data_IF_650574367419
#
_entry.id   IF_650574367419
#
_cell.length_a   1.000
_cell.length_b   1.000
_cell.length_c   1.000
_cell.angle_alpha   90.00
_cell.angle_beta   90.00
_cell.angle_gamma   90.00
#
_symmetry.space_group_name_H-M   'P 1'
#
loop_
_entity.id
_entity.type
_entity.pdbx_description
1 polymer ?
#
# COMPACT_ATOMS: atom_id res chain seq x y z
N UNK A 1 22.59 -0.46 -2.11
CA UNK A 1 21.98 -1.02 -3.61
C UNK A 1 22.36 -2.77 -3.22
N UNK A 2 23.85 -2.91 -2.37
CA UNK A 2 24.30 -4.05 -1.93
C UNK A 2 23.04 -5.04 -1.00
N UNK A 3 23.18 -4.53 -0.13
CA UNK A 3 22.28 -5.32 1.06
C UNK A 3 20.72 -5.12 0.16
N UNK A 4 20.07 -4.28 -0.50
CA UNK A 4 18.57 -4.92 -1.25
C UNK A 4 18.96 -5.69 -2.46
N UNK A 5 20.08 -5.87 -2.67
CA UNK A 5 19.73 -6.69 -4.17
C UNK A 5 20.25 -8.35 -3.44
N UNK A 6 20.95 -8.28 -2.24
CA UNK A 6 21.26 -9.33 -1.33
C UNK A 6 19.70 -9.77 -0.91
N UNK A 7 19.28 -8.73 0.19
CA UNK A 7 17.52 -9.49 -0.05
C UNK A 7 16.71 -9.81 -0.45
N UNK A 8 16.44 -9.35 -1.87
CA UNK A 8 15.82 -9.81 -2.76
C UNK A 8 16.18 -11.26 -3.41
N UNK A 9 17.54 -11.46 -3.12
CA UNK A 9 17.59 -12.59 -3.65
C UNK A 9 17.55 -13.81 -2.51
N UNK A 10 18.23 -13.74 -1.41
CA UNK A 10 18.21 -14.29 -0.05
C UNK A 10 16.96 -14.25 0.51
N UNK A 11 15.97 -13.58 0.29
CA UNK A 11 14.58 -13.74 0.82
C UNK A 11 14.78 -13.43 2.27
N UNK A 12 15.79 -13.38 2.97
CA UNK A 12 15.80 -12.93 4.18
C UNK A 12 15.47 -11.90 5.23
N UNK A 13 15.30 -11.18 4.57
CA UNK A 13 15.18 -9.72 5.59
C UNK A 13 13.96 -9.09 4.73
N UNK A 14 13.39 -8.34 5.62
CA UNK A 14 12.45 -7.54 5.22
C UNK A 14 12.65 -6.19 4.18
N UNK A 15 11.86 -6.31 2.77
CA UNK A 15 12.39 -5.04 2.28
C UNK A 15 11.86 -3.48 2.65
N UNK A 16 10.47 -3.90 3.02
CA UNK A 16 9.06 -2.89 3.28
C UNK A 16 8.36 -3.48 4.93
N UNK A 17 8.02 -3.00 5.29
CA UNK A 17 7.21 -3.29 6.05
C UNK A 17 5.60 -2.48 6.78
N UNK A 18 4.83 -2.78 7.00
CA UNK A 18 2.99 -2.28 7.10
C UNK A 18 3.15 -2.43 8.59
N UNK A 19 2.87 -0.84 9.06
CA UNK A 19 2.72 -1.01 10.29
C UNK A 19 1.51 -0.31 10.64
N UNK A 20 0.44 -1.04 11.37
CA UNK A 20 -0.78 -0.54 11.66
C UNK A 20 -0.46 0.47 12.82
N UNK A 21 -0.43 1.43 13.12
CA UNK A 21 -0.16 2.54 14.24
C UNK A 21 -1.41 2.11 15.46
N UNK A 22 -2.38 2.04 14.62
CA UNK A 22 -3.79 1.73 15.24
C UNK A 22 -4.73 0.90 14.23
N UNK A 23 -5.44 0.52 15.36
CA UNK A 23 -6.71 -0.34 14.92
C UNK A 23 -8.15 0.54 14.98
N UNK A 24 -8.00 1.07 15.95
CA UNK A 24 -9.45 2.37 15.78
C UNK A 24 -9.50 3.26 14.32
N UNK A 25 -10.43 3.33 13.93
CA UNK A 25 -11.13 4.02 12.78
C UNK A 25 -12.40 4.97 13.47
N UNK A 26 -12.45 6.26 12.79
CA UNK A 26 -13.54 7.01 12.86
C UNK A 26 -14.92 6.60 12.17
N UNK A 27 -14.26 5.58 10.64
CA UNK A 27 -15.33 5.37 9.43
C UNK A 27 -15.31 3.60 10.14
N UNK A 28 -16.67 3.47 9.70
CA UNK A 28 -17.22 2.20 9.44
C UNK A 28 -17.44 1.33 7.57
N UNK A 29 -16.51 1.64 7.22
CA UNK A 29 -16.57 0.84 5.40
C UNK A 29 -17.22 -0.70 5.56
N UNK A 30 -17.77 -0.47 4.88
CA UNK A 30 -18.58 -2.05 4.57
C UNK A 30 -17.54 -3.37 3.78
N UNK A 31 -16.30 -2.34 2.77
CA UNK A 31 -15.44 -3.34 2.17
C UNK A 31 -14.22 -3.80 3.33
N UNK A 32 -14.56 -2.83 4.25
CA UNK A 32 -13.07 -2.66 5.47
C UNK A 32 -12.35 -4.17 5.64
N UNK A 33 -11.63 -4.89 6.14
CA UNK A 33 -10.70 -5.89 6.74
C UNK A 33 -10.66 -6.21 7.93
N UNK A 34 -10.38 -5.22 8.36
CA UNK A 34 -9.13 -4.11 9.60
C UNK A 34 -10.23 -4.98 10.56
N UNK A 35 -10.38 -5.39 11.58
CA UNK A 35 -10.89 -5.94 12.78
C UNK A 35 -10.81 -5.17 13.15
N UNK A 36 -11.66 -3.95 14.22
CA UNK A 36 -11.17 -2.71 15.01
C UNK A 36 -10.90 -3.10 16.81
N UNK A 37 -9.97 -2.54 17.09
CA UNK A 37 -9.46 -2.85 18.31
C UNK A 37 -9.82 -1.55 19.57
N UNK A 38 -9.59 -2.02 20.57
CA UNK A 38 -9.63 -0.77 21.76
C UNK A 38 -8.14 -0.48 21.22
N UNK A 39 -7.59 0.80 21.66
CA UNK A 39 -6.01 1.37 21.67
C UNK A 39 -5.38 1.10 23.31
N UNK A 40 -6.13 0.00 24.04
CA UNK A 40 -4.92 0.29 25.20
C UNK A 40 -3.90 -0.71 25.09
N UNK A 41 -3.22 -1.18 24.16
CA UNK A 41 -2.39 -2.11 24.15
C UNK A 41 -1.56 -1.52 22.58
N UNK A 42 -1.89 -0.10 22.44
CA UNK A 42 -1.10 0.01 21.22
C UNK A 42 0.30 0.28 21.57
N UNK A 43 1.48 -0.17 20.62
CA UNK A 43 3.17 0.24 20.53
C UNK A 43 3.25 1.67 21.48
N UNK A 44 3.71 1.95 22.39
CA UNK A 44 4.45 3.16 22.43
C UNK A 44 5.79 3.82 22.10
N UNK A 45 6.19 5.06 21.58
CA UNK A 45 7.33 5.49 21.27
C UNK A 45 8.58 4.58 21.55
N UNK A 46 8.73 4.72 22.75
CA UNK A 46 10.11 3.87 23.42
C UNK A 46 9.64 2.16 22.46
N UNK A 47 8.38 1.77 22.40
CA UNK A 47 8.98 0.77 22.06
C UNK A 47 9.19 0.29 20.90
N UNK A 48 8.78 1.39 19.66
CA UNK A 48 8.56 1.62 18.14
C UNK A 48 9.93 1.91 17.85
N UNK A 49 10.81 2.88 18.57
CA UNK A 49 12.33 2.74 18.85
C UNK A 49 12.68 1.48 18.49
N UNK A 50 12.97 0.94 19.75
CA UNK A 50 13.65 -0.76 19.61
C UNK A 50 13.10 -1.21 18.70
N UNK A 51 11.68 -1.34 17.97
CA UNK A 51 11.50 -2.22 16.77
C UNK A 51 12.40 -1.82 15.59
N UNK A 52 12.36 -0.35 15.60
CA UNK A 52 13.17 0.34 14.62
C UNK A 52 14.46 0.34 14.43
N UNK A 53 15.06 0.18 15.07
CA UNK A 53 16.57 0.34 15.65
C UNK A 53 17.27 -1.28 15.23
N UNK A 54 16.16 -2.55 15.18
CA UNK A 54 16.26 -4.10 14.90
C UNK A 54 15.78 -4.47 13.91
N UNK A 55 15.13 -3.87 13.03
CA UNK A 55 14.76 -3.78 11.53
C UNK A 55 15.48 -4.69 10.11
N UNK A 56 17.38 -4.47 10.79
CA UNK A 56 18.55 -4.66 9.51
C UNK A 56 18.27 -3.88 8.90
N UNK A 57 18.96 -3.96 7.97
CA UNK A 57 19.72 -2.76 6.90
C UNK A 57 19.18 -3.06 5.73
N UNK A 58 18.08 -3.73 5.01
CA UNK A 58 17.40 -4.16 3.88
C UNK A 58 16.51 -3.56 3.70
N UNK A 59 15.67 -2.66 5.12
CA UNK A 59 14.30 -2.16 4.85
C UNK A 59 14.45 -0.64 4.36
N UNK A 60 13.68 -0.78 3.31
CA UNK A 60 13.49 0.68 2.12
C UNK A 60 12.24 1.85 2.56
N UNK A 61 11.10 0.63 2.81
CA UNK A 61 9.74 1.37 2.91
C UNK A 61 9.08 1.09 4.51
N UNK A 62 8.39 1.85 4.97
CA UNK A 62 7.31 2.00 6.12
C UNK A 62 6.28 2.49 5.28
N UNK A 63 5.11 1.73 5.61
CA UNK A 63 4.25 2.31 5.18
C UNK A 63 3.27 2.10 6.17
N UNK A 64 2.50 3.29 7.03
CA UNK A 64 1.64 3.82 8.24
C UNK A 64 0.19 3.49 7.67
N UNK A 65 -0.35 2.37 8.53
CA UNK A 65 -1.33 2.47 7.98
C UNK A 65 -2.21 2.02 9.32
N UNK A 66 -3.65 1.19 9.53
CA UNK A 66 -4.47 0.56 10.41
C UNK A 66 -5.96 1.20 10.00
N UNK A 67 -6.33 1.46 11.23
CA UNK A 67 -7.90 1.62 11.12
C UNK A 67 -8.00 3.32 10.45
N UNK A 68 -7.27 4.39 11.48
CA UNK A 68 -7.19 5.52 10.61
C UNK A 68 -5.93 6.29 11.58
N UNK A 69 -4.90 6.32 10.74
CA UNK A 69 -3.82 6.54 11.49
C UNK A 69 -3.91 7.97 12.27
N UNK A 70 -4.50 8.74 11.41
CA UNK A 70 -4.38 10.54 12.14
C UNK A 70 -5.37 10.23 13.62
N UNK A 71 -5.81 9.32 14.06
CA UNK A 71 -6.49 9.38 15.45
C UNK A 71 -5.32 8.92 16.21
N UNK A 72 -3.39 8.39 15.64
CA UNK A 72 -2.75 8.72 16.86
C UNK A 72 -2.55 10.31 16.94
N UNK A 73 -2.20 10.52 17.95
CA UNK A 73 -1.66 12.10 18.20
C UNK A 73 -0.30 12.20 18.23
N UNK A 74 0.29 11.24 18.24
CA UNK A 74 2.08 11.02 18.22
C UNK A 74 2.28 10.88 16.52
N UNK A 75 1.64 10.32 15.48
CA UNK A 75 1.68 9.93 14.32
C UNK A 75 2.78 10.54 13.50
N UNK A 76 3.79 12.04 13.76
CA UNK A 76 4.56 12.53 13.62
C UNK A 76 5.61 11.68 14.14
N UNK A 77 5.79 11.46 15.31
CA UNK A 77 6.77 11.12 16.65
C UNK A 77 7.27 9.68 15.46
N UNK A 78 6.10 8.94 15.30
CA UNK A 78 6.64 7.58 15.10
C UNK A 78 7.38 7.62 13.66
N UNK A 79 6.66 8.38 12.98
CA UNK A 79 7.45 8.40 11.53
C UNK A 79 8.87 9.23 11.44
N UNK A 80 9.07 9.99 12.64
CA UNK A 80 10.43 10.31 12.24
C UNK A 80 10.83 9.02 13.15
N UNK A 81 11.10 8.74 14.14
CA UNK A 81 11.59 7.40 14.95
C UNK A 81 12.00 6.37 13.39
N UNK A 82 10.79 5.85 12.75
CA UNK A 82 11.12 4.92 11.49
C UNK A 82 12.58 5.32 10.60
N UNK A 83 12.47 6.94 10.89
CA UNK A 83 13.12 7.97 9.57
C UNK A 83 14.49 7.71 10.16
N UNK A 84 14.78 7.61 11.49
CA UNK A 84 16.13 8.48 11.79
C UNK A 84 16.79 6.86 12.66
N UNK A 85 15.85 6.02 12.61
CA UNK A 85 16.69 4.71 13.28
C UNK A 85 16.63 3.45 12.22
N UNK A 86 16.31 3.46 11.09
CA UNK A 86 16.29 2.46 10.19
C UNK A 86 16.77 2.71 8.60
N UNK A 87 16.38 2.35 7.63
CA UNK A 87 17.66 2.43 6.49
C UNK A 87 16.34 2.82 5.43
N UNK A 88 15.67 3.19 5.73
CA UNK A 88 14.47 3.34 4.94
C UNK A 88 14.37 4.36 3.90
N UNK A 89 13.88 4.64 3.16
CA UNK A 89 14.03 5.92 2.22
C UNK A 89 12.51 6.35 1.65
N UNK A 90 11.52 6.02 2.14
CA UNK A 90 10.26 6.50 1.79
C UNK A 90 9.41 6.14 3.21
N UNK A 91 8.59 6.92 3.68
CA UNK A 91 7.56 6.34 4.39
C UNK A 91 5.91 6.76 3.82
N UNK A 92 5.34 6.19 3.55
CA UNK A 92 3.89 6.27 3.37
C UNK A 92 3.13 6.14 4.13
N UNK A 93 1.82 6.81 4.18
CA UNK A 93 0.78 7.38 4.97
C UNK A 93 -0.92 7.09 4.20
N UNK A 94 -1.63 5.88 4.34
CA UNK A 94 -2.82 5.71 3.98
C UNK A 94 -4.31 6.12 4.79
N UNK A 95 -4.82 6.43 4.57
CA UNK A 95 -5.62 7.79 4.90
C UNK A 95 -7.24 7.83 4.63
N UNK A 96 -8.42 7.72 5.47
CA UNK A 96 -9.64 8.15 4.86
C UNK A 96 -9.63 9.38 4.43
N UNK A 97 -8.53 10.46 4.92
CA UNK A 97 -8.84 11.95 4.98
C UNK A 97 -9.79 12.72 5.62
N UNK A 98 -10.06 12.26 6.68
CA UNK A 98 -11.15 13.13 7.11
C UNK A 98 -10.69 13.62 8.35
N UNK A 99 -9.64 14.23 9.15
CA UNK A 99 -8.46 15.11 9.40
C UNK A 99 -7.97 16.12 8.41
N UNK A 100 -8.79 17.35 8.16
CA UNK A 100 -7.65 17.64 7.20
C UNK A 100 -6.54 18.69 8.04
N UNK A 101 -6.80 19.07 9.28
CA UNK A 101 -5.92 19.68 9.68
C UNK A 101 -4.78 18.75 10.38
N UNK A 102 -5.14 17.75 10.85
CA UNK A 102 -3.77 17.15 11.08
C UNK A 102 -3.09 16.03 10.34
N UNK A 103 -3.52 16.30 9.21
CA UNK A 103 -2.77 15.85 7.92
C UNK A 103 -2.02 17.39 7.33
N UNK A 104 -2.53 18.22 7.64
CA UNK A 104 -1.38 19.44 7.00
C UNK A 104 -0.76 19.68 7.98
N UNK A 105 -0.51 19.13 9.52
CA UNK A 105 0.53 19.62 10.36
C UNK A 105 1.43 18.59 10.42
N UNK A 106 0.67 17.17 10.31
CA UNK A 106 1.84 16.19 9.90
C UNK A 106 2.73 16.50 8.63
N UNK A 107 2.22 16.60 8.14
CA UNK A 107 2.73 16.95 6.18
C UNK A 107 3.97 18.23 6.51
N UNK A 108 3.36 19.37 7.41
CA UNK A 108 4.28 20.36 7.74
C UNK A 108 5.59 19.58 8.11
N UNK A 109 5.52 19.19 9.41
CA UNK A 109 6.45 18.86 10.09
C UNK A 109 7.34 17.72 9.64
N UNK A 110 6.58 16.90 9.01
CA UNK A 110 7.61 15.99 7.83
C UNK A 110 8.27 16.38 6.94
N UNK A 111 8.39 17.87 6.59
CA UNK A 111 8.66 18.28 5.18
C UNK A 111 9.92 19.28 6.16
N UNK A 112 9.30 19.96 6.95
CA UNK A 112 10.32 20.31 8.05
C UNK A 112 12.07 19.84 8.64
N UNK A 113 11.89 18.36 8.59
CA UNK A 113 12.47 17.34 9.07
C UNK A 113 12.96 16.78 7.87
N UNK A 114 12.46 17.43 6.77
CA UNK A 114 13.13 16.65 5.38
C UNK A 114 13.22 14.81 4.92
N UNK A 115 11.54 14.92 5.91
CA UNK A 115 11.12 13.40 5.74
C UNK A 115 10.21 12.92 4.22
N UNK A 116 10.62 12.67 3.40
CA UNK A 116 9.44 12.42 2.43
C UNK A 116 8.14 11.58 2.28
N UNK A 117 6.83 11.69 2.38
CA UNK A 117 6.00 11.13 2.79
C UNK A 117 5.02 10.96 1.30
N UNK A 118 4.54 9.72 1.17
CA UNK A 118 3.66 9.21 0.20
C UNK A 118 2.35 8.84 0.76
N UNK A 119 1.64 10.02 0.50
CA UNK A 119 0.22 10.30 1.24
C UNK A 119 -0.82 9.21 0.12
N UNK A 120 -1.85 8.34 0.53
CA UNK A 120 -2.60 7.62 -0.19
C UNK A 120 -4.35 8.03 0.44
N UNK A 121 -5.06 8.98 -0.31
CA UNK A 121 -6.17 9.35 0.47
C UNK A 121 -7.38 8.38 0.04
N UNK A 122 -8.14 7.58 0.51
CA UNK A 122 -9.03 6.85 -0.22
C UNK A 122 -10.34 7.46 -0.81
N UNK A 123 -10.82 6.97 -1.96
CA UNK A 123 -11.96 7.91 -2.68
C UNK A 123 -12.21 7.05 -3.87
N UNK A 124 -13.77 6.33 -3.15
CA UNK A 124 -14.41 5.49 -3.72
C UNK A 124 -15.79 5.60 -4.43
N UNK A 125 -16.23 6.67 -4.62
CA UNK A 125 -18.01 7.40 -4.90
C UNK A 125 -17.65 9.28 -4.85
N UNK A 126 -18.16 9.58 -6.24
CA UNK A 126 -17.90 10.73 -5.97
C UNK A 126 -19.30 11.65 -5.25
N UNK A 127 -18.62 12.73 -4.61
CA UNK A 127 -19.76 13.48 -3.75
C UNK A 127 -20.03 12.76 -2.49
N UNK A 128 -21.03 12.98 -2.04
CA UNK A 128 -21.27 12.91 -0.78
C UNK A 128 -21.63 11.81 -0.57
N UNK A 129 -22.03 10.53 -1.55
CA UNK A 129 -22.21 9.35 -1.78
C UNK A 129 -21.05 8.30 -1.24
N UNK A 130 -19.64 9.36 -1.22
CA UNK A 130 -18.35 9.04 -0.26
C UNK A 130 -18.13 8.79 1.04
N UNK A 131 -19.12 9.84 1.17
CA UNK A 131 -19.60 10.31 3.08
C UNK A 131 -20.26 9.42 3.51
N UNK A 132 -21.24 8.59 2.66
CA UNK A 132 -22.52 8.03 2.96
C UNK A 132 -21.76 6.74 3.07
N UNK A 133 -21.13 6.06 2.18
CA UNK A 133 -20.52 4.69 2.01
C UNK A 133 -19.44 4.45 3.21
N UNK A 134 -18.59 5.29 3.42
CA UNK A 134 -17.94 5.55 4.85
C UNK A 134 -18.55 5.66 5.96
N UNK A 135 -19.77 6.28 6.10
CA UNK A 135 -20.45 6.47 7.23
C UNK A 135 -19.41 7.34 7.99
N UNK A 136 -18.92 8.37 6.80
CA UNK A 136 -18.79 9.86 7.75
C UNK A 136 -18.77 11.17 7.26
N UNK A 137 -19.82 11.93 8.03
CA UNK A 137 -20.12 13.40 7.42
C UNK A 137 -19.23 14.46 6.81
N UNK A 138 -19.37 14.86 5.79
CA UNK A 138 -18.40 15.84 4.90
C UNK A 138 -17.10 14.93 4.71
N UNK A 139 -16.99 14.02 4.43
CA UNK A 139 -15.84 13.16 3.89
C UNK A 139 -15.02 13.79 2.75
N UNK A 140 -16.17 13.91 1.60
CA UNK A 140 -16.22 14.26 0.67
C UNK A 140 -15.39 15.21 0.29
N UNK A 141 -15.21 16.46 0.95
CA UNK A 141 -14.62 17.24 0.96
C UNK A 141 -13.30 17.69 1.74
N UNK A 142 -13.50 17.03 3.33
CA UNK A 142 -12.40 16.58 3.72
C UNK A 142 -11.15 16.03 3.37
N UNK A 143 -11.55 15.02 2.86
CA UNK A 143 -10.74 14.01 1.51
C UNK A 143 -9.53 15.35 0.44
N UNK A 144 -10.85 16.14 -0.07
CA UNK A 144 -10.03 16.83 -1.17
C UNK A 144 -9.07 17.99 -0.43
N UNK A 145 -9.90 18.53 0.79
CA UNK A 145 -8.89 19.39 1.21
C UNK A 145 -7.54 18.94 2.15
N UNK A 146 -8.20 17.70 2.61
CA UNK A 146 -6.56 17.17 2.72
C UNK A 146 -5.75 16.67 1.95
N UNK A 147 -6.06 16.53 0.47
CA UNK A 147 -5.11 16.22 -0.55
C UNK A 147 -4.30 17.44 -1.01
N UNK A 148 -5.56 18.49 -1.32
CA UNK A 148 -4.86 20.18 -1.40
C UNK A 148 -3.69 20.57 -0.40
N UNK A 149 -3.93 20.42 0.91
CA UNK A 149 -3.10 20.71 1.86
C UNK A 149 -1.81 19.73 1.92
N UNK A 150 -2.01 18.97 1.41
CA UNK A 150 -0.16 18.37 1.27
C UNK A 150 -0.02 18.92 -0.23
N UNK A 151 -0.75 18.39 -1.37
CA UNK A 151 0.54 18.73 -2.82
C UNK A 151 0.37 20.18 -2.83
N UNK A 152 -0.14 21.11 -2.74
CA UNK A 152 -0.10 22.85 -2.67
C UNK A 152 0.96 23.45 -1.99
N UNK A 153 0.96 22.81 -0.64
CA UNK A 153 1.67 23.19 0.28
C UNK A 153 3.49 22.58 0.18
N UNK A 154 3.86 21.50 0.32
CA UNK A 154 5.04 20.45 0.74
C UNK A 154 5.22 19.95 -0.44
N UNK A 155 5.78 20.47 -1.70
CA UNK A 155 6.27 19.65 -3.11
C UNK A 155 7.87 18.54 -2.87
N UNK A 156 8.17 18.47 -1.47
CA UNK A 156 8.82 17.07 -1.08
C UNK A 156 7.81 15.71 -1.01
N UNK A 157 6.80 16.02 -1.11
CA UNK A 157 5.43 15.17 -0.35
C UNK A 157 4.84 14.20 -1.60
N UNK A 158 4.20 13.49 -2.27
CA UNK A 158 3.27 13.13 -3.41
C UNK A 158 2.09 12.67 -2.84
N UNK A 159 0.67 12.65 -2.69
CA UNK A 159 -0.52 12.43 -3.06
C UNK A 159 -1.05 12.17 -3.68
N UNK A 160 -1.97 10.70 -3.60
CA UNK A 160 -2.51 10.15 -4.68
C UNK A 160 -3.89 9.88 -3.77
N UNK A 161 -5.19 9.53 -4.83
CA UNK A 161 -6.37 9.49 -4.51
C UNK A 161 -6.65 7.85 -5.04
N UNK A 162 -6.65 7.26 -3.88
CA UNK A 162 -7.24 5.67 -4.16
C UNK A 162 -8.48 5.42 -4.65
N UNK A 163 -9.13 4.20 -5.83
CA UNK A 163 -10.23 4.11 -5.29
C UNK A 163 -10.03 2.19 -5.12
N UNK A 164 -11.14 1.84 -4.12
CA UNK A 164 -10.93 0.05 -3.90
C UNK A 164 -12.34 -0.10 -4.44
N UNK A 165 -12.08 -0.89 -5.99
CA UNK A 165 -12.99 -1.37 -6.48
C UNK A 165 -13.74 -2.27 -5.58
N UNK A 166 -14.78 -2.58 -5.63
CA UNK A 166 -16.03 -3.88 -4.64
C UNK A 166 -17.39 -4.06 -5.45
N UNK A 167 -18.21 -4.76 -4.75
CA UNK A 167 -18.98 -5.20 -5.30
C UNK A 167 -20.26 -4.01 -5.11
N UNK A 168 -19.90 -2.68 -3.84
CA UNK A 168 -21.02 -1.84 -3.91
C UNK A 168 -20.22 -0.35 -4.95
N UNK A 169 -19.41 -0.79 -5.28
CA UNK A 169 -19.11 0.29 -6.49
C UNK A 169 -18.49 0.19 -7.94
N UNK A 170 -18.21 -1.04 -8.16
CA UNK A 170 -17.65 -1.46 -9.72
C UNK A 170 -18.37 -0.96 -10.61
N UNK A 171 -20.14 -0.78 -10.26
CA UNK A 171 -20.97 0.01 -11.27
C UNK A 171 -20.49 1.13 -11.99
N UNK A 172 -20.07 2.03 -10.70
CA UNK A 172 -19.59 3.27 -11.12
C UNK A 172 -18.34 4.15 -10.74
N UNK A 173 -17.47 3.08 -10.76
CA UNK A 173 -15.68 3.27 -10.17
C UNK A 173 -15.02 3.69 -11.76
N UNK A 174 -15.19 3.64 -12.99
CA UNK A 174 -14.81 3.98 -14.03
C UNK A 174 -15.55 5.45 -13.96
N UNK A 175 -16.48 6.04 -13.68
CA UNK A 175 -17.34 7.59 -13.29
C UNK A 175 -16.46 8.22 -12.23
N UNK A 176 -15.78 7.32 -11.02
CA UNK A 176 -15.38 8.08 -10.46
C UNK A 176 -14.17 8.73 -10.91
N UNK A 177 -12.97 7.29 -11.33
CA UNK A 177 -12.09 7.27 -11.86
C UNK A 177 -11.92 8.75 -12.68
N UNK A 178 -13.01 8.88 -14.07
CA UNK A 178 -13.10 9.96 -14.36
C UNK A 178 -13.46 11.23 -14.16
N UNK A 179 -13.95 11.38 -13.51
CA UNK A 179 -14.31 12.37 -11.83
C UNK A 179 -13.33 12.89 -11.49
N UNK A 180 -12.06 11.78 -10.65
CA UNK A 180 -10.78 12.61 -9.85
C UNK A 180 -10.29 13.23 -11.44
N UNK A 181 -10.06 12.65 -12.38
CA UNK A 181 -8.86 13.01 -13.45
C UNK A 181 -9.46 14.42 -14.53
N UNK A 182 -11.02 14.03 -14.49
CA UNK A 182 -11.41 15.52 -15.57
C UNK A 182 -11.54 16.51 -14.73
N UNK A 183 -12.96 16.20 -13.47
CA UNK A 183 -12.97 18.09 -12.71
C UNK A 183 -12.58 18.25 -11.61
N UNK A 184 -11.51 16.77 -11.21
CA UNK A 184 -11.04 17.60 -9.43
C UNK A 184 -9.36 17.29 -10.06
N UNK A 185 -9.35 17.02 -11.60
CA UNK A 185 -7.39 17.07 -11.75
C UNK A 185 -6.64 16.86 -10.96
N UNK A 186 -7.54 15.56 -10.88
CA UNK A 186 -5.84 14.74 -9.90
C UNK A 186 -5.17 13.79 -11.04
N UNK A 187 -3.59 14.46 -10.32
CA UNK A 187 -2.71 13.75 -11.45
C UNK A 187 -1.91 12.61 -11.08
N UNK A 188 -2.18 12.12 -9.56
CA UNK A 188 -2.18 10.49 -9.33
C UNK A 188 -3.16 10.19 -8.71
N UNK A 189 -3.76 8.96 -9.35
CA UNK A 189 -4.65 8.07 -9.14
C UNK A 189 -4.39 6.58 -8.93
N UNK A 190 -4.74 6.17 -8.19
CA UNK A 190 -4.83 4.50 -8.15
C UNK A 190 -5.99 3.95 -7.80
N UNK A 191 -5.75 2.48 -8.27
CA UNK A 191 -7.09 1.63 -8.47
C UNK A 191 -6.20 -0.09 -7.70
N UNK A 192 -7.26 -0.38 -6.52
CA UNK A 192 -6.85 -1.75 -5.71
C UNK A 192 -8.29 -2.25 -5.81
N UNK A 193 -8.13 -3.41 -6.44
CA UNK A 193 -9.39 -4.48 -5.60
C UNK A 193 -9.45 -4.90 -4.43
N UNK A 194 -10.51 -4.81 -3.93
CA UNK A 194 -10.98 -5.24 -2.66
C UNK A 194 -10.23 -6.68 -2.10
N UNK A 195 -10.34 -6.50 -0.71
CA UNK A 195 -9.62 -7.50 -0.41
C UNK A 195 -10.35 -7.97 1.09
N UNK A 196 -9.73 -9.19 1.14
CA UNK A 196 -9.96 -9.99 2.71
C UNK A 196 -11.29 -11.07 1.94
N UNK A 197 -11.76 -11.09 3.17
CA UNK A 197 -13.53 -12.16 2.96
C UNK A 197 -14.38 -11.20 1.93
N UNK A 198 -14.24 -10.10 2.14
CA UNK A 198 -15.38 -9.07 0.94
C UNK A 198 -14.53 -9.32 -0.64
N UNK A 199 -13.58 -9.95 -0.60
CA UNK A 199 -13.31 -10.15 -1.86
C UNK A 199 -13.31 -11.66 -2.66
N UNK A 200 -13.84 -12.35 -1.70
CA UNK A 200 -14.23 -13.75 -1.75
C UNK A 200 -15.59 -14.37 -1.93
N UNK A 201 -16.56 -13.51 -1.12
CA UNK A 201 -17.99 -13.21 -0.96
C UNK A 201 -18.16 -12.86 -2.19
N UNK A 202 -18.40 -13.21 -3.13
CA UNK A 202 -19.28 -12.28 -4.45
C UNK A 202 -19.93 -13.03 -5.36
N UNK A 203 -21.09 -13.09 -5.66
CA UNK A 203 -21.58 -14.22 -6.92
C UNK A 203 -20.90 -13.80 -7.72
N UNK A 204 -20.81 -14.34 -8.87
CA UNK A 204 -20.27 -14.87 -10.36
C UNK A 204 -20.11 -13.90 -11.40
N UNK A 205 -21.54 -12.81 -11.30
CA UNK A 205 -22.09 -11.71 -11.61
C UNK A 205 -21.24 -10.58 -11.26
N UNK A 206 -21.14 -10.51 -9.78
CA UNK A 206 -20.30 -9.13 -9.12
C UNK A 206 -19.05 -9.50 -8.93
N UNK A 207 -18.52 -10.90 -9.34
CA UNK A 207 -17.05 -11.15 -9.65
C UNK A 207 -16.25 -11.02 -10.94
N UNK A 208 -17.15 -11.06 -12.00
CA UNK A 208 -17.30 -10.27 -13.24
C UNK A 208 -17.28 -8.54 -13.52
N UNK A 209 -18.14 -8.61 -12.73
CA UNK A 209 -18.35 -6.74 -12.91
C UNK A 209 -16.96 -6.04 -12.16
N UNK A 210 -16.58 -6.35 -11.27
CA UNK A 210 -15.60 -6.05 -10.55
C UNK A 210 -14.22 -5.81 -10.98
N UNK A 211 -14.32 -7.31 -11.64
CA UNK A 211 -12.62 -7.67 -12.42
C UNK A 211 -13.07 -6.57 -13.87
N UNK A 212 -14.24 -6.32 -14.70
CA UNK A 212 -14.49 -6.13 -15.59
C UNK A 212 -14.46 -4.11 -15.43
N UNK A 213 -14.42 -3.91 -14.29
CA UNK A 213 -14.15 -2.29 -14.17
C UNK A 213 -13.22 -2.07 -13.62
N UNK A 214 -12.25 -3.13 -13.11
CA UNK A 214 -11.20 -2.72 -12.62
C UNK A 214 -10.00 -2.93 -13.92
N UNK A 215 -10.21 -3.90 -14.54
CA UNK A 215 -9.51 -3.65 -15.95
C UNK A 215 -9.52 -2.74 -16.68
N UNK A 216 -11.14 -2.41 -16.92
CA UNK A 216 -10.98 -1.17 -18.03
C UNK A 216 -10.76 0.45 -17.16
N UNK A 217 -10.22 0.17 -16.16
CA UNK A 217 -10.11 1.83 -15.40
C UNK A 217 -8.18 1.47 -15.72
N UNK A 218 -7.73 -0.01 -15.39
CA UNK A 218 -6.21 0.27 -15.71
C UNK A 218 -6.18 0.47 -17.43
N UNK A 219 -6.83 0.37 -17.89
CA UNK A 219 -6.63 0.36 -19.16
C UNK A 219 -6.72 2.09 -19.67
N UNK A 220 -7.66 2.63 -19.17
CA UNK A 220 -7.76 4.13 -19.04
C UNK A 220 -6.50 5.06 -18.92
N UNK A 221 -6.22 4.23 -17.43
CA UNK A 221 -5.19 4.46 -16.73
C UNK A 221 -3.54 4.97 -17.63
N UNK A 222 -3.35 3.59 -18.23
CA UNK A 222 -2.57 3.12 -19.43
C UNK A 222 -2.32 4.02 -20.19
N UNK A 223 -3.47 4.41 -21.00
CA UNK A 223 -3.55 5.52 -22.08
C UNK A 223 -3.63 7.29 -21.52
N UNK A 224 -4.10 7.18 -20.13
CA UNK A 224 -3.73 8.96 -19.41
C UNK A 224 -2.22 8.77 -19.47
N UNK A 225 -2.09 8.14 -18.61
CA UNK A 225 -0.22 8.00 -18.08
C UNK A 225 0.50 8.27 -19.89
N UNK A 226 0.06 7.40 -20.44
CA UNK A 226 0.82 7.51 -21.83
C UNK A 226 0.40 9.02 -22.71
N UNK A 227 -0.37 9.43 -22.44
CA UNK A 227 -0.82 10.80 -22.57
C UNK A 227 -0.33 11.88 -21.91
N UNK A 228 0.23 11.85 -20.51
CA UNK A 228 0.26 12.68 -19.70
C UNK A 228 -0.76 13.57 -19.18
N UNK A 229 -2.13 12.91 -19.05
CA UNK A 229 -2.99 13.61 -18.03
C UNK A 229 -3.35 13.06 -16.52
N UNK A 230 -2.33 11.79 -16.47
CA UNK A 230 -2.35 11.57 -15.18
C UNK A 230 -0.70 11.59 -14.73
N UNK A 231 -0.13 11.98 -14.02
CA UNK A 231 1.20 11.86 -12.98
C UNK A 231 1.62 10.01 -12.75
N UNK A 232 2.87 9.83 -12.20
CA UNK A 232 3.24 8.74 -11.86
C UNK A 232 4.83 9.07 -12.01
N UNK A 233 5.70 7.81 -12.78
CA UNK A 233 6.89 7.22 -13.49
C UNK A 233 7.28 8.22 -14.62
N UNK A 234 7.12 9.35 -14.88
CA UNK A 234 7.11 10.01 -16.12
C UNK A 234 8.36 10.70 -16.27
N UNK A 235 9.71 10.46 -15.51
CA UNK A 235 10.72 10.70 -16.07
C UNK A 235 11.33 9.88 -16.94
N UNK A 236 11.81 10.04 -17.92
CA UNK A 236 12.78 9.60 -18.82
C UNK A 236 13.98 8.62 -18.20
N UNK A 237 14.17 8.16 -17.26
CA UNK A 237 15.13 7.23 -16.93
C UNK A 237 14.41 5.94 -16.63
N UNK A 238 15.80 5.02 -16.88
CA UNK A 238 15.55 3.66 -16.48
C UNK A 238 14.90 2.96 -15.51
N UNK A 239 15.00 3.43 -14.07
CA UNK A 239 14.15 3.71 -13.01
C UNK A 239 12.78 3.75 -13.30
N UNK A 240 12.46 4.74 -13.56
CA UNK A 240 10.95 5.10 -14.11
C UNK A 240 10.18 3.93 -14.85
N UNK A 241 11.26 3.52 -16.18
CA UNK A 241 10.64 2.47 -17.08
C UNK A 241 10.81 1.67 -16.82
N UNK A 242 11.52 0.66 -15.53
CA UNK A 242 11.23 -0.86 -15.17
C UNK A 242 9.96 -0.29 -13.75
N UNK A 243 9.85 0.88 -13.74
CA UNK A 243 8.71 0.62 -12.32
C UNK A 243 7.17 0.64 -13.27
N UNK A 244 7.03 1.38 -14.30
CA UNK A 244 5.97 1.26 -14.87
C UNK A 244 5.91 -0.12 -15.73
N UNK A 245 6.86 -0.37 -16.10
CA UNK A 245 7.06 -1.90 -17.06
C UNK A 245 6.22 -2.79 -15.94
N UNK A 246 6.83 -2.82 -14.47
CA UNK A 246 6.47 -3.36 -13.63
C UNK A 246 5.20 -3.78 -12.91
N UNK A 247 4.74 -2.22 -13.01
CA UNK A 247 3.05 -1.81 -12.81
C UNK A 247 1.90 -2.46 -13.53
N UNK A 248 2.55 -2.65 -15.21
CA UNK A 248 1.58 -3.18 -15.80
C UNK A 248 1.82 -5.01 -15.73
N UNK A 249 2.58 -5.52 -15.18
CA UNK A 249 2.90 -7.21 -15.23
C UNK A 249 1.51 -6.74 -13.83
N UNK A 250 1.94 -6.61 -12.18
CA UNK A 250 1.21 -6.37 -11.84
C UNK A 250 -0.34 -6.45 -11.85
N UNK A 251 -0.86 -5.25 -12.48
CA UNK A 251 -2.24 -5.43 -13.24
C UNK A 251 -2.35 -6.62 -13.64
N UNK A 252 -1.43 -7.19 -14.82
CA UNK A 252 -1.79 -8.64 -15.19
C UNK A 252 -2.07 -9.50 -14.47
N UNK A 253 -1.49 -9.74 -12.87
CA UNK A 253 -0.94 -10.32 -12.60
C UNK A 253 -2.35 -10.54 -11.36
N UNK A 254 -2.63 -9.52 -10.83
CA UNK A 254 -3.83 -8.86 -10.06
C UNK A 254 -4.74 -9.61 -10.64
N UNK A 255 -5.13 -8.99 -11.36
CA UNK A 255 -6.30 -9.93 -12.82
C UNK A 255 -6.19 -10.96 -12.91
N UNK A 256 -5.64 -11.33 -13.60
CA UNK A 256 -5.56 -13.10 -13.39
C UNK A 256 -5.32 -14.14 -12.36
N UNK A 257 -5.07 -13.56 -10.59
CA UNK A 257 -5.35 -14.26 -9.56
C UNK A 257 -6.66 -14.02 -9.31
N UNK A 258 -7.14 -13.07 -9.17
CA UNK A 258 -8.65 -12.70 -8.87
C UNK A 258 -9.67 -13.29 -9.89
N UNK A 259 -9.65 -13.31 -11.08
CA UNK A 259 -10.33 -14.19 -11.96
C UNK A 259 -10.14 -15.87 -12.59
N UNK A 260 -9.04 -16.17 -11.92
CA UNK A 260 -8.60 -17.67 -11.47
C UNK A 260 -9.24 -18.16 -10.20
N UNK A 261 -9.07 -17.56 -9.13
CA UNK A 261 -9.41 -17.72 -7.64
C UNK A 261 -8.37 -18.87 -7.49
N UNK A 262 -6.69 -18.69 -7.79
CA UNK A 262 -6.22 -20.01 -7.52
C UNK A 262 -4.63 -19.34 -7.40
N UNK A 263 -3.89 -19.94 -6.96
CA UNK A 263 -2.63 -20.17 -6.69
C UNK A 263 -1.54 -19.51 -7.88
N UNK A 264 -1.17 -18.88 -8.10
CA UNK A 264 -0.25 -18.83 -9.55
C UNK A 264 0.95 -18.40 -8.98
N UNK A 265 1.66 -17.62 -8.42
CA UNK A 265 2.87 -17.52 -8.44
C UNK A 265 2.98 -18.00 -6.16
N UNK A 266 4.35 -18.34 -6.26
CA UNK A 266 4.97 -18.18 -5.10
C UNK A 266 4.93 -16.96 -4.46
N UNK A 267 4.51 -16.69 -2.80
CA UNK A 267 4.21 -15.27 -2.16
C UNK A 267 5.60 -14.78 -1.55
N UNK A 268 5.86 -14.14 -1.55
CA UNK A 268 7.26 -13.07 -0.65
C UNK A 268 6.62 -12.55 0.95
N UNK A 269 5.54 -12.83 1.23
CA UNK A 269 5.04 -12.32 2.54
C UNK A 269 5.68 -13.29 3.59
N UNK A 270 5.91 -12.65 4.54
CA UNK A 270 6.88 -12.95 5.95
C UNK A 270 8.28 -13.02 5.22
N UNK A 271 8.98 -12.41 4.24
CA UNK A 271 10.53 -12.92 3.75
C UNK A 271 10.86 -11.57 3.10
N UNK A 272 10.20 -10.86 2.73
CA UNK A 272 10.63 -8.99 1.49
C UNK A 272 9.35 -8.18 2.77
N UNK A 273 8.70 -8.42 3.10
CA UNK A 273 7.43 -7.90 3.24
C UNK A 273 6.46 -8.78 4.58
N UNK A 274 6.62 -7.63 5.58
CA UNK A 274 5.73 -7.95 6.51
C UNK A 274 4.77 -6.82 7.25
N UNK A 275 4.21 -7.14 8.52
CA UNK A 275 2.96 -6.53 9.17
C UNK A 275 3.04 -6.26 10.75
N UNK A 276 3.52 -5.32 10.74
CA UNK A 276 3.51 -5.17 12.63
C UNK A 276 2.00 -4.43 12.59
N UNK A 277 1.04 -5.62 13.85
CA UNK A 277 0.25 -4.54 14.28
C UNK A 277 0.15 -3.62 15.21
N UNK A 278 -0.76 -3.18 15.65
CA UNK A 278 -0.88 -1.68 16.74
C UNK A 278 -0.48 -2.40 18.63
N UNK A 279 -0.78 -3.93 18.55
CA UNK A 279 -0.22 -4.55 19.86
C UNK A 279 1.05 -5.11 19.64
N UNK A 280 1.77 -5.00 18.60
CA UNK A 280 3.15 -5.36 18.55
C UNK A 280 3.43 -6.66 17.60
N UNK A 281 1.53 -7.89 17.07
CA UNK A 281 2.06 -8.80 16.49
C UNK A 281 2.31 -8.33 15.19
N UNK A 282 3.43 -9.82 14.90
CA UNK A 282 3.93 -9.41 13.37
C UNK A 282 3.06 -10.86 12.21
N UNK A 283 2.80 -9.86 11.26
CA UNK A 283 2.06 -11.17 10.48
C UNK A 283 2.65 -10.91 9.30
N UNK A 284 2.89 -12.22 8.68
CA UNK A 284 3.23 -12.17 6.92
C UNK A 284 2.63 -11.40 5.53
N UNK A 285 1.35 -11.40 6.01
CA UNK A 285 0.29 -10.43 5.39
C UNK A 285 -0.46 -9.85 6.59
N UNK A 286 -1.37 -8.69 5.80
CA UNK A 286 -2.56 -8.14 6.67
C UNK A 286 -3.88 -8.81 5.99
N UNK A 287 -3.80 -10.26 5.22
CA UNK A 287 -5.25 -11.16 5.29
C UNK A 287 -4.75 -12.47 5.80
N UNK A 288 -3.55 -13.01 6.43
CA UNK A 288 -3.41 -14.33 7.19
C UNK A 288 -3.47 -14.20 8.62
N UNK A 289 -4.69 -14.79 9.15
CA UNK A 289 -4.71 -14.66 10.64
C UNK A 289 -3.38 -15.70 11.59
N UNK A 290 -2.23 -15.87 10.81
CA UNK A 290 -1.13 -16.83 11.33
C UNK A 290 -0.28 -16.07 11.96
N UNK A 291 -0.35 -15.49 13.61
CA UNK A 291 0.25 -14.45 13.62
C UNK A 291 1.99 -15.43 13.33
N UNK A 292 3.64 -14.47 13.27
CA UNK A 292 4.96 -15.15 13.45
C UNK A 292 5.20 -14.74 14.82
N UNK A 293 4.62 -14.33 15.41
CA UNK A 293 5.23 -13.53 17.27
C UNK A 293 4.51 -12.58 17.71
N UNK A 294 5.16 -12.14 18.87
CA UNK A 294 4.57 -10.96 18.77
C UNK A 294 5.81 -9.71 19.58
N UNK A 295 5.77 -8.67 18.77
CA UNK A 295 7.53 -7.85 19.31
C UNK A 295 7.52 -8.01 20.71
N UNK A 296 6.81 -8.17 21.99
CA UNK A 296 6.80 -7.79 23.08
C UNK A 296 7.39 -9.06 24.02
N UNK A 297 7.17 -10.57 23.41
CA UNK A 297 7.74 -11.86 23.75
C UNK A 297 9.30 -11.98 23.47
N UNK A 298 9.99 -10.97 22.51
CA UNK A 298 11.06 -10.57 21.86
C UNK A 298 12.08 -9.16 22.05
N UNK A 299 11.90 -8.35 23.55
CA UNK A 299 11.90 -7.30 24.42
C UNK A 299 12.04 -6.37 22.96
N UNK A 300 10.95 -6.49 22.20
CA UNK A 300 11.08 -5.53 20.82
C UNK A 300 11.79 -5.52 19.88
N UNK A 301 13.01 -6.85 19.69
CA UNK A 301 13.61 -6.97 18.51
C UNK A 301 13.19 -7.64 17.28
N UNK A 302 12.83 -6.79 16.46
CA UNK A 302 12.06 -6.99 15.29
C UNK A 302 12.58 -8.73 14.31
N UNK A 303 14.42 -8.57 14.23
CA UNK A 303 14.73 -9.28 13.55
C UNK A 303 14.84 -10.79 14.55
N UNK A 304 14.35 -10.89 15.77
CA UNK A 304 14.52 -12.45 16.84
C UNK A 304 13.06 -12.79 16.31
N UNK A 305 12.15 -11.52 16.14
CA UNK A 305 11.10 -12.31 16.26
C UNK A 305 10.70 -13.06 14.59
N UNK A 306 11.29 -11.97 13.56
CA UNK A 306 11.40 -12.44 12.13
C UNK A 306 11.91 -13.60 11.91
N UNK A 307 13.01 -13.99 12.62
CA UNK A 307 13.75 -15.72 12.34
C UNK A 307 13.19 -16.52 13.37
N UNK A 308 12.35 -15.86 14.32
CA UNK A 308 11.80 -17.44 15.75
C UNK A 308 11.60 -18.35 14.69
N UNK A 309 11.50 -19.73 14.86
CA UNK A 309 11.22 -21.04 14.80
C UNK A 309 9.60 -20.93 14.42
N UNK A 310 8.70 -19.86 15.19
CA UNK A 310 7.44 -20.18 14.73
C UNK A 310 7.29 -19.36 13.52
N UNK A 311 7.86 -18.07 13.33
CA UNK A 311 7.61 -17.47 11.91
C UNK A 311 8.27 -18.23 10.62
N UNK A 312 9.38 -19.32 10.80
CA UNK A 312 9.78 -20.24 9.85
C UNK A 312 8.84 -21.05 9.46
N UNK A 313 7.65 -21.24 10.68
CA UNK A 313 7.03 -22.47 10.34
C UNK A 313 5.82 -21.81 9.67
N UNK A 314 5.26 -20.47 10.21
CA UNK A 314 4.27 -19.84 9.38
C UNK A 314 4.85 -19.33 7.78
N UNK A 315 6.03 -18.98 7.36
CA UNK A 315 6.69 -18.73 6.04
C UNK A 315 6.34 -20.61 5.30
N UNK A 316 6.65 -21.64 5.84
CA UNK A 316 6.14 -22.83 5.00
C UNK A 316 4.67 -22.86 4.73
N UNK A 317 3.94 -22.68 5.63
CA UNK A 317 2.19 -23.07 5.21
C UNK A 317 1.96 -21.76 4.40
N UNK A 318 3.03 -20.57 3.57
CA UNK A 318 2.42 -19.94 2.48
C UNK A 318 2.32 -20.51 0.94
N UNK A 319 2.67 -21.52 1.52
CA UNK A 319 3.46 -22.21 -0.14
C UNK A 319 2.35 -22.64 -0.80
N UNK A 320 0.90 -22.39 -0.63
CA UNK A 320 -0.08 -22.30 -1.90
C UNK A 320 -1.56 -20.94 -1.44
N UNK A 321 -1.07 -20.27 -0.98
CA UNK A 321 -1.53 -18.55 -0.87
C UNK A 321 -2.08 -18.43 -2.10
N UNK A 322 -3.13 -17.80 -2.26
CA UNK A 322 -3.37 -16.80 -3.17
C UNK A 322 -3.82 -15.47 -3.02
N UNK A 323 -3.35 -14.32 -3.97
CA UNK A 323 -4.16 -13.33 -3.25
C UNK A 323 -3.97 -12.25 -4.50
N UNK A 324 -4.82 -11.19 -4.08
CA UNK A 324 -4.75 -9.84 -5.16
C UNK A 324 -3.95 -8.81 -4.14
N UNK A 325 -3.37 -9.02 -3.38
CA UNK A 325 -2.46 -7.92 -2.64
C UNK A 325 -1.63 -6.96 -3.32
N UNK A 326 -1.66 -6.44 -3.76
CA UNK A 326 -0.60 -5.27 -4.81
C UNK A 326 1.28 -5.23 -4.50
N UNK A 327 1.22 -5.10 -3.04
CA UNK A 327 2.93 -5.21 -2.38
C UNK A 327 2.86 -6.56 -2.50
N UNK A 328 2.12 -7.27 -1.98
CA UNK A 328 2.96 -9.05 -2.24
C UNK A 328 3.19 -9.23 -4.52
N UNK A 329 2.30 -8.62 -4.88
CA UNK A 329 2.65 -8.94 -6.25
C UNK A 329 4.17 -8.01 -6.44
N UNK A 330 4.06 -7.05 -6.16
CA UNK A 330 5.38 -6.18 -6.61
C UNK A 330 6.77 -6.89 -6.13
N UNK A 331 6.59 -7.49 -4.88
CA UNK A 331 7.99 -8.35 -4.66
C UNK A 331 8.18 -9.45 -5.10
N UNK A 332 6.75 -9.89 -5.24
CA UNK A 332 7.00 -11.26 -5.79
C UNK A 332 7.51 -11.04 -7.43
N UNK A 333 7.29 -10.28 -8.64
CA UNK A 333 7.89 -9.87 -9.66
C UNK A 333 9.44 -9.33 -9.24
N UNK A 334 9.75 -8.54 -8.84
CA UNK A 334 11.35 -8.05 -8.30
C UNK A 334 11.82 -9.50 -7.44
N UNK A 335 11.55 -10.17 -6.94
CA UNK A 335 12.40 -11.34 -6.53
C UNK A 335 12.56 -12.31 -7.00
N UNK A 336 11.26 -12.91 -7.67
CA UNK A 336 11.44 -14.21 -8.74
C UNK A 336 11.87 -13.74 -10.12
N UNK A 337 13.01 -15.00 -10.30
CA UNK A 337 13.70 -15.03 -11.86
C UNK A 337 12.49 -15.45 -12.63
N UNK A 338 11.33 -15.92 -12.71
CA UNK A 338 10.75 -16.58 -14.06
C UNK A 338 9.83 -15.13 -14.00
N UNK A 339 10.12 -14.07 -13.67
CA UNK A 339 9.09 -12.67 -14.15
C UNK A 339 10.43 -11.75 -14.65
N UNK A 340 11.35 -12.10 -14.31
CA UNK A 340 12.62 -11.33 -15.55
C UNK A 340 12.73 -11.11 -16.72
N UNK A 341 12.28 -12.31 -17.41
CA UNK A 341 12.38 -11.95 -18.95
C UNK A 341 11.18 -11.61 -19.27
N UNK A 342 9.86 -11.54 -18.73
CA UNK A 342 8.73 -10.94 -19.15
C UNK A 342 8.92 -9.01 -18.52
N UNK A 343 9.71 -8.86 -17.29
CA UNK A 343 10.05 -7.24 -16.84
C UNK A 343 10.95 -6.63 -18.00
N UNK A 344 11.86 -7.65 -18.26
CA UNK A 344 13.10 -7.32 -19.03
C UNK A 344 12.62 -6.41 -20.56
N UNK A 345 11.65 -7.39 -21.59
CA UNK A 345 10.65 -7.35 -22.28
C UNK A 345 9.96 -6.08 -22.47
N UNK A 346 9.53 -5.90 -21.39
CA UNK A 346 8.31 -4.76 -20.90
C UNK A 346 9.04 -3.26 -20.82
N UNK A 347 10.30 -3.28 -20.39
CA UNK A 347 11.42 -2.45 -20.16
C UNK A 347 11.91 -1.83 -21.22
N UNK A 348 12.20 -2.93 -22.67
CA UNK A 348 12.54 -2.18 -23.78
C UNK A 348 11.39 -2.07 -24.18
N UNK A 349 10.48 -2.92 -23.94
CA UNK A 349 9.64 -2.09 -24.76
C UNK A 349 8.80 -0.95 -24.88
N UNK A 350 9.02 -0.21 -23.19
CA UNK A 350 8.93 1.00 -23.29
C UNK A 350 10.02 2.20 -23.10
N UNK A 351 11.03 1.81 -23.36
CA UNK A 351 12.38 2.32 -24.20
C UNK A 351 11.74 2.97 -25.69
N UNK A 352 11.42 1.55 -26.27
CA UNK A 352 11.10 2.15 -27.52
C UNK A 352 9.97 3.07 -27.69
N UNK A 353 9.07 2.63 -27.36
CA UNK A 353 7.79 3.70 -27.36
C UNK A 353 8.11 5.14 -26.90
N UNK A 354 9.69 5.00 -25.87
CA UNK A 354 9.68 6.70 -25.70
C UNK A 354 10.63 7.35 -26.49
N UNK A 355 10.92 6.68 -27.10
CA UNK A 355 12.50 7.43 -28.43
C UNK A 355 14.11 7.43 -27.22
N UNK A 356 14.11 6.38 -26.71
CA UNK A 356 15.32 6.43 -25.47
C UNK A 356 16.20 5.71 -26.22
N UNK A 357 17.05 5.70 -26.90
CA UNK A 357 18.19 5.16 -27.95
C UNK A 357 19.55 4.52 -26.49
#
# INVERSE_FOLDING_TARGET
MHNLCNALISHKEPVSLIYFVTEACNANCPHCFVEFKSRENELSLSEIEKISESCGNSLRNIALTGGEPFLRDDLFDIAKIWWKNSTIQSVSVTTNGSMPDRVYDFAKKCAEEKIPVSFFFSYDFIGEKHSEYRRLNNLHENVLTSYHNVVDNFPIHTAALNITISKENYQSAEQTYRYMRDELKISNINCTLVRGDNAYILSNDERKGVIEAYKNIRKQMDSDFDSGKIGGYTEKNLTHIALNAKNKMLWKYVSKTFEKNKFISPCCAGSLFGIILSDGSVYPCELLKNSMGNLRDFDFNFLKCWYSDNAKSVRQSLSKCFCTFECSWMMNIFSSPRYYFELGFNVVKNLLKRGIN
#
